data_IF_726314801114
#
_entry.id   IF_726314801114
#
_cell.length_a   1.000
_cell.length_b   1.000
_cell.length_c   1.000
_cell.angle_alpha   90.00
_cell.angle_beta   90.00
_cell.angle_gamma   90.00
#
_symmetry.space_group_name_H-M   'P 1'
#
loop_
_entity.id
_entity.type
_entity.pdbx_description
1 polymer ?
#
# COMPACT_ATOMS: atom_id res chain seq x y z
N UNK A 1 3.51 -10.11 5.96
CA UNK A 1 2.13 -10.69 6.61
C UNK A 1 2.22 -11.22 7.77
N UNK A 2 1.52 -11.23 8.65
CA UNK A 2 1.59 -12.39 10.28
C UNK A 2 1.27 -13.67 9.91
N UNK A 3 1.44 -14.39 10.81
CA UNK A 3 1.04 -15.84 10.63
C UNK A 3 -0.06 -16.23 11.08
N UNK A 4 -0.84 -15.38 11.55
CA UNK A 4 -2.38 -15.54 11.95
C UNK A 4 -3.24 -15.02 10.78
N UNK A 5 -2.59 -13.99 10.10
CA UNK A 5 -3.31 -13.40 8.58
C UNK A 5 -3.24 -14.77 7.79
N UNK A 6 -2.02 -15.21 7.68
CA UNK A 6 -2.07 -16.01 6.40
C UNK A 6 -2.99 -17.67 6.97
N UNK A 7 -3.22 -17.43 8.35
CA UNK A 7 -3.80 -18.67 8.71
C UNK A 7 -5.15 -18.46 8.46
N UNK A 8 -5.99 -16.99 8.46
CA UNK A 8 -7.05 -16.50 8.13
C UNK A 8 -7.35 -17.11 7.06
N UNK A 9 -6.64 -16.14 5.85
CA UNK A 9 -7.01 -16.63 4.91
C UNK A 9 -6.55 -17.78 4.38
N UNK A 10 -6.59 -18.65 4.50
CA UNK A 10 -6.00 -20.06 4.36
C UNK A 10 -7.58 -20.89 4.84
N UNK A 11 -8.39 -20.44 5.60
CA UNK A 11 -9.30 -20.47 5.78
C UNK A 11 -10.93 -19.75 5.18
N UNK A 12 -10.54 -19.38 4.24
CA UNK A 12 -11.57 -18.60 3.35
C UNK A 12 -12.23 -19.71 2.72
N UNK A 13 -11.79 -20.46 1.85
CA UNK A 13 -12.26 -21.98 1.53
C UNK A 13 -12.94 -22.59 2.20
N UNK A 14 -13.09 -22.81 3.64
CA UNK A 14 -13.93 -23.84 4.25
C UNK A 14 -14.81 -23.12 4.94
N UNK A 15 -14.41 -21.57 5.25
CA UNK A 15 -15.83 -20.94 5.98
C UNK A 15 -17.15 -20.36 5.44
N UNK A 16 -16.34 -20.02 4.03
CA UNK A 16 -17.16 -19.59 2.57
C UNK A 16 -17.66 -20.74 1.46
N UNK A 17 -17.67 -22.27 2.63
CA UNK A 17 -18.23 -23.15 1.41
C UNK A 17 -18.81 -23.19 0.40
N UNK A 18 -19.87 -22.90 1.26
CA UNK A 18 -21.42 -22.69 0.73
C UNK A 18 -21.79 -20.86 -0.40
N UNK A 19 -20.39 -20.41 -0.15
CA UNK A 19 -20.87 -19.08 -0.88
C UNK A 19 -19.61 -18.84 -2.14
N UNK A 20 -20.14 -19.73 -3.23
CA UNK A 20 -19.66 -19.65 -4.37
C UNK A 20 -18.52 -18.31 -5.38
N UNK A 21 -18.86 -16.87 -5.01
CA UNK A 21 -19.16 -16.03 -5.08
C UNK A 21 -17.54 -15.31 -4.47
N UNK A 22 -17.55 -15.90 -3.49
CA UNK A 22 -16.41 -15.32 -1.89
C UNK A 22 -14.97 -16.71 -2.76
N UNK A 23 -15.40 -17.80 -2.88
CA UNK A 23 -14.36 -18.40 -3.41
C UNK A 23 -14.20 -17.89 -4.63
N UNK A 24 -14.66 -17.74 -5.77
CA UNK A 24 -14.16 -17.19 -6.90
C UNK A 24 -13.44 -16.30 -6.98
N UNK A 25 -13.85 -14.83 -6.02
CA UNK A 25 -13.26 -13.92 -5.41
C UNK A 25 -11.74 -14.15 -4.97
N UNK A 26 -11.54 -14.83 -3.81
CA UNK A 26 -10.54 -15.75 -3.28
C UNK A 26 -9.19 -15.92 -4.14
N UNK A 27 -10.23 -17.21 -5.13
CA UNK A 27 -9.24 -17.73 -6.04
C UNK A 27 -8.49 -16.78 -7.22
N UNK A 28 -9.16 -15.55 -7.62
CA UNK A 28 -8.96 -14.83 -8.65
C UNK A 28 -7.72 -13.67 -7.75
N UNK A 29 -8.14 -13.59 -6.60
CA UNK A 29 -7.05 -12.77 -5.69
C UNK A 29 -6.05 -13.42 -5.41
N UNK A 30 -6.24 -14.88 -5.19
CA UNK A 30 -4.61 -15.50 -4.90
C UNK A 30 -3.92 -15.94 -6.11
N UNK A 31 -4.26 -15.48 -7.32
CA UNK A 31 -3.37 -16.00 -8.85
C UNK A 31 -2.89 -14.40 -8.79
N UNK A 32 -3.73 -13.40 -8.22
CA UNK A 32 -3.09 -12.03 -8.43
C UNK A 32 -1.98 -11.36 -6.83
N UNK A 33 -1.50 -12.33 -6.20
CA UNK A 33 -0.51 -12.57 -5.41
C UNK A 33 0.65 -12.89 -5.71
N UNK A 34 0.96 -13.99 -7.16
CA UNK A 34 1.96 -14.15 -7.80
C UNK A 34 2.38 -13.41 -8.98
N UNK A 35 1.72 -12.35 -9.01
CA UNK A 35 2.17 -11.05 -10.02
C UNK A 35 2.47 -10.11 -9.17
N UNK A 36 3.03 -8.86 -10.25
CA UNK A 36 3.39 -7.64 -9.48
C UNK A 36 2.01 -6.71 -8.83
N UNK A 37 2.54 -6.20 -7.72
CA UNK A 37 1.44 -5.18 -7.29
C UNK A 37 0.69 -4.43 -8.44
N UNK A 38 -1.02 -4.62 -8.51
CA UNK A 38 -1.18 -3.74 -9.63
C UNK A 38 -2.86 -3.27 -8.65
N UNK A 39 -3.41 -2.36 -9.79
CA UNK A 39 -5.00 -2.24 -9.18
C UNK A 39 -5.90 -2.80 -8.81
N UNK A 40 -5.66 -3.74 -9.98
CA UNK A 40 -6.77 -5.11 -10.52
C UNK A 40 -6.81 -6.01 -8.80
N UNK A 41 -5.32 -6.08 -8.37
CA UNK A 41 -5.01 -7.01 -6.90
C UNK A 41 -5.90 -6.04 -5.96
N UNK A 42 -5.67 -4.32 -6.18
CA UNK A 42 -6.31 -3.81 -4.77
C UNK A 42 -7.98 -4.10 -4.79
N UNK A 43 -8.24 -3.75 -6.60
CA UNK A 43 -9.79 -3.97 -6.60
C UNK A 43 -10.06 -5.62 -6.07
N UNK A 44 -9.81 -6.19 -6.62
CA UNK A 44 -10.36 -7.82 -5.94
C UNK A 44 -10.02 -8.14 -4.53
N UNK A 45 -9.12 -7.71 -3.91
CA UNK A 45 -9.21 -7.43 -2.80
C UNK A 45 -10.19 -7.07 -1.95
N UNK A 46 -11.08 -5.52 -2.14
CA UNK A 46 -11.94 -5.13 -1.50
C UNK A 46 -13.61 -5.86 -2.06
N UNK A 47 -13.33 -6.02 -3.46
CA UNK A 47 -14.46 -7.17 -3.91
C UNK A 47 -14.44 -8.43 -2.76
N UNK A 48 -13.79 -8.84 -2.57
CA UNK A 48 -13.57 -10.50 -1.49
C UNK A 48 -13.88 -9.86 -0.19
N UNK A 49 -13.59 -8.66 0.22
CA UNK A 49 -14.43 -8.21 1.13
C UNK A 49 -15.45 -8.12 1.31
N UNK A 50 -16.06 -7.14 0.63
CA UNK A 50 -17.53 -6.76 0.39
C UNK A 50 -18.28 -8.10 0.62
N UNK A 51 -18.00 -9.09 -0.50
CA UNK A 51 -18.86 -10.18 -0.68
C UNK A 51 -18.93 -11.00 0.68
N UNK A 52 -17.89 -11.20 1.03
CA UNK A 52 -17.43 -11.96 2.45
C UNK A 52 -18.63 -11.30 3.65
N UNK A 53 -18.27 -9.58 3.90
CA UNK A 53 -19.44 -9.23 4.45
C UNK A 53 -20.47 -9.01 4.67
N UNK A 54 -20.85 -9.07 3.12
CA UNK A 54 -22.41 -9.51 2.84
C UNK A 54 -22.83 -10.77 3.20
N UNK A 55 -22.28 -12.00 2.80
CA UNK A 55 -22.36 -13.19 3.45
C UNK A 55 -22.67 -13.34 4.71
N UNK A 56 -22.12 -13.18 5.75
CA UNK A 56 -21.79 -12.75 6.72
C UNK A 56 -23.60 -11.80 7.23
N UNK A 57 -23.69 -10.57 6.94
CA UNK A 57 -25.36 -10.69 7.12
C UNK A 57 -25.00 -8.87 6.79
N UNK A 58 -23.56 -8.31 6.78
CA UNK A 58 -23.48 -6.78 6.99
C UNK A 58 -23.82 -6.14 6.01
N UNK A 59 -25.18 -6.39 5.31
CA UNK A 59 -25.99 -6.09 3.91
C UNK A 59 -25.28 -4.46 3.58
N UNK A 60 -25.13 -3.32 4.17
CA UNK A 60 -24.81 -2.47 4.29
C UNK A 60 -22.87 -1.97 4.27
N UNK A 61 -22.21 -2.73 4.21
CA UNK A 61 -20.66 -2.47 3.60
C UNK A 61 -20.65 -2.02 2.49
N UNK A 62 -20.52 -0.60 2.26
CA UNK A 62 -19.78 -0.30 0.51
C UNK A 62 -18.45 -0.20 0.19
N UNK A 63 -18.31 -0.62 -1.02
CA UNK A 63 -17.24 -0.80 -0.98
C UNK A 63 -16.84 0.95 -1.26
N UNK A 64 -16.93 1.70 -1.21
CA UNK A 64 -16.57 3.50 -1.02
C UNK A 64 -16.15 3.42 1.19
N UNK A 65 -16.87 2.36 1.55
CA UNK A 65 -16.19 2.67 3.36
C UNK A 65 -15.16 1.51 3.63
N UNK A 66 -14.88 0.82 2.41
CA UNK A 66 -13.51 -0.76 2.56
C UNK A 66 -12.48 0.82 1.82
N UNK A 67 -12.81 1.43 0.98
CA UNK A 67 -11.85 2.32 -0.15
C UNK A 67 -11.73 3.43 0.83
N UNK A 68 -12.02 3.80 2.37
CA UNK A 68 -11.58 4.86 3.14
C UNK A 68 -10.66 4.24 4.04
N UNK A 69 -10.30 3.39 3.92
CA UNK A 69 -8.93 2.70 4.61
C UNK A 69 -7.70 3.04 3.56
N UNK A 70 -7.90 3.23 2.57
CA UNK A 70 -6.79 3.12 2.12
C UNK A 70 -6.48 4.72 2.13
N UNK A 71 -5.22 4.55 2.37
CA UNK A 71 -3.64 5.88 2.89
C UNK A 71 -4.53 7.15 1.83
N UNK A 72 -4.98 7.90 2.12
CA UNK A 72 -5.47 9.32 2.15
C UNK A 72 -4.42 9.65 0.77
N UNK A 73 -5.32 10.32 -0.86
CA UNK A 73 -3.63 10.71 -1.38
C UNK A 73 -2.77 11.42 -0.88
N UNK A 74 -2.91 12.34 -0.27
CA UNK A 74 -2.11 13.30 1.06
C UNK A 74 -0.98 12.56 1.46
N UNK A 75 -0.86 11.22 2.05
CA UNK A 75 -0.35 10.49 3.03
C UNK A 75 0.74 9.93 1.72
N UNK A 76 0.67 9.47 0.37
CA UNK A 76 1.11 9.15 -0.55
C UNK A 76 2.15 10.07 -1.43
N UNK A 77 1.25 11.21 -1.72
CA UNK A 77 2.21 13.05 -1.92
C UNK A 77 2.80 13.02 -0.69
N UNK A 78 2.98 12.83 0.24
CA UNK A 78 3.83 12.83 1.22
C UNK A 78 4.85 12.28 1.56
N UNK A 79 4.85 10.86 1.36
CA UNK A 79 5.91 9.95 1.07
C UNK A 79 6.67 10.27 -0.08
N UNK A 80 5.70 10.45 -1.55
CA UNK A 80 6.70 10.63 -2.57
C UNK A 80 7.33 12.08 -1.91
N UNK A 81 7.17 13.27 -1.78
CA UNK A 81 8.01 14.35 -1.45
C UNK A 81 9.00 13.61 -0.64
N UNK A 82 8.41 13.53 0.85
CA UNK A 82 9.71 12.87 1.51
C UNK A 82 10.76 12.49 0.78
N UNK A 83 10.54 11.22 -0.26
CA UNK A 83 11.35 10.54 -1.31
C UNK A 83 12.25 11.42 -2.10
N UNK A 84 11.27 12.35 -2.52
CA UNK A 84 12.53 13.61 -3.46
C UNK A 84 13.25 14.18 -3.07
N UNK A 85 12.83 14.46 -1.47
CA UNK A 85 13.85 15.28 -0.86
C UNK A 85 15.10 14.73 -0.34
N UNK A 86 14.95 13.34 0.25
CA UNK A 86 16.02 12.18 0.11
C UNK A 86 16.95 12.33 -1.05
N UNK A 87 16.25 12.08 -2.27
CA UNK A 87 17.33 12.28 -2.67
C UNK A 87 18.05 13.11 -3.51
N UNK A 88 17.26 14.46 -3.44
CA UNK A 88 18.12 15.56 -3.32
C UNK A 88 19.19 16.52 -2.35
N UNK A 89 19.01 15.62 -0.97
CA UNK A 89 19.44 15.83 -0.10
C UNK A 89 20.46 15.00 -0.43
N UNK A 90 20.88 13.92 -0.59
CA UNK A 90 21.99 12.96 -1.15
C UNK A 90 22.41 13.38 -2.34
N UNK A 91 22.00 13.88 -3.28
CA UNK A 91 22.62 14.28 -4.47
C UNK A 91 23.58 15.98 -3.99
N UNK A 92 22.93 16.89 -2.84
CA UNK A 92 23.97 17.99 -1.99
C UNK A 92 24.88 17.25 -1.76
N UNK A 93 24.62 16.25 -0.40
CA UNK A 93 25.48 15.82 0.08
C UNK A 93 27.02 15.27 -0.07
N UNK A 94 26.24 14.54 -1.23
CA UNK A 94 27.73 13.84 -2.12
C UNK A 94 28.45 14.95 -2.88
N UNK A 95 27.40 16.13 -3.34
CA UNK A 95 28.72 17.03 -4.03
C UNK A 95 29.26 18.15 -3.50
N UNK A 96 29.31 18.61 -2.03
CA UNK A 96 29.26 18.85 -1.13
C UNK A 96 30.94 18.65 -0.68
N UNK A 97 31.40 17.92 -1.17
CA UNK A 97 33.74 17.68 -1.45
C UNK A 97 33.62 18.39 -2.27
N UNK A 98 32.85 18.80 -3.41
CA UNK A 98 32.87 19.50 -4.59
C UNK A 98 33.19 20.94 -4.16
N UNK A 99 32.41 21.55 -3.37
CA UNK A 99 32.42 23.19 -2.88
C UNK A 99 33.71 23.50 -2.08
N UNK A 100 34.66 24.07 -3.13
CA UNK A 100 35.48 24.77 -2.69
C UNK A 100 35.39 26.25 -1.82
N UNK A 101 35.14 25.90 -0.37
CA UNK A 101 35.01 27.11 0.81
C UNK A 101 36.41 27.90 0.56
N UNK A 102 36.19 29.14 -0.36
CA UNK A 102 37.28 30.44 -0.27
C UNK A 102 37.10 30.76 0.90
N UNK A 103 38.23 30.68 2.31
CA UNK A 103 37.37 31.41 3.53
C UNK A 103 37.66 32.83 3.02
N UNK A 104 36.64 33.38 4.32
CA UNK A 104 36.84 34.91 3.74
C UNK A 104 37.82 35.47 4.27
N UNK A 105 38.86 36.49 3.66
CA UNK A 105 39.74 37.07 3.87
C UNK A 105 39.31 37.76 4.97
N UNK A 106 39.66 37.81 6.42
CA UNK A 106 39.42 38.71 6.97
C UNK A 106 40.28 40.17 7.28
N UNK A 107 39.40 40.98 6.84
CA UNK A 107 39.76 42.34 6.08
C UNK A 107 40.44 43.03 7.91
N UNK A 108 41.66 43.37 7.77
CA UNK A 108 42.79 43.82 8.59
C UNK A 108 42.11 44.68 8.85
N UNK A 109 41.97 45.52 10.29
CA UNK A 109 41.15 46.67 10.77
C UNK A 109 42.30 47.77 10.57
#
# INVERSE_FOLDING_TARGET
MSREMAKALNNIDVVFADCPVVKALWHKYYNLLSQQPSEDRVHTWLELLAAMATNVGNRNLSQVDLDKFYVPQGHMDEADFQRRVGAQWLRVLENTERLLVEPKANREA
#
